data_IF_333373582998
#
_entry.id   IF_333373582998
#
_cell.length_a   1.000
_cell.length_b   1.000
_cell.length_c   1.000
_cell.angle_alpha   90.00
_cell.angle_beta   90.00
_cell.angle_gamma   90.00
#
_symmetry.space_group_name_H-M   'P 1'
#
loop_
_entity.id
_entity.type
_entity.pdbx_description
1 polymer ?
#
# COMPACT_ATOMS: atom_id res chain seq x y z
N UNK A 1 15.49 22.56 4.40
CA UNK A 1 14.26 21.81 5.34
C UNK A 1 13.46 21.02 4.62
N UNK A 2 13.59 19.78 5.18
CA UNK A 2 13.83 18.12 4.15
C UNK A 2 11.68 17.96 4.41
N UNK A 3 11.34 17.28 3.48
CA UNK A 3 10.06 17.14 3.06
C UNK A 3 9.92 15.68 3.79
N UNK A 4 9.14 16.18 4.95
CA UNK A 4 8.85 14.87 5.84
C UNK A 4 7.66 14.37 5.06
N UNK A 5 7.38 13.34 5.01
CA UNK A 5 6.30 12.92 4.56
C UNK A 5 5.19 12.80 5.38
N UNK A 6 4.24 13.57 4.47
CA UNK A 6 2.98 14.33 5.73
C UNK A 6 2.17 13.16 5.77
N UNK A 7 1.74 12.92 6.95
CA UNK A 7 0.73 11.94 7.76
C UNK A 7 -0.57 12.10 6.80
N UNK A 8 -0.54 11.01 6.09
CA UNK A 8 -2.53 10.78 5.75
C UNK A 8 -3.16 11.24 7.32
N UNK A 9 -3.30 12.43 7.96
CA UNK A 9 -4.24 12.25 8.86
C UNK A 9 -5.62 11.44 8.87
N UNK A 10 -5.88 10.19 9.37
CA UNK A 10 -6.67 9.78 9.58
C UNK A 10 -8.20 10.70 8.97
N UNK A 11 -8.80 11.78 9.12
CA UNK A 11 -9.55 12.51 8.89
C UNK A 11 -9.98 12.56 7.16
N UNK A 12 -9.26 12.06 6.29
CA UNK A 12 -9.31 12.12 4.62
C UNK A 12 -10.41 10.73 4.85
N UNK A 13 -9.85 9.67 5.37
CA UNK A 13 -10.49 8.03 5.08
C UNK A 13 -11.70 7.98 6.40
N UNK A 14 -12.07 9.18 6.80
CA UNK A 14 -12.91 8.73 8.12
C UNK A 14 -12.23 7.74 9.08
N UNK A 15 -11.25 7.60 9.35
CA UNK A 15 -10.19 6.42 10.05
C UNK A 15 -10.19 5.15 9.24
N UNK A 16 -9.34 4.07 10.09
CA UNK A 16 -8.77 3.08 9.86
C UNK A 16 -9.63 2.12 9.87
N UNK A 17 -10.73 2.07 10.12
CA UNK A 17 -11.83 0.82 10.23
C UNK A 17 -12.73 1.41 8.68
N UNK A 18 -12.92 2.85 8.27
CA UNK A 18 -13.09 2.75 6.84
C UNK A 18 -12.36 2.36 5.64
N UNK A 19 -11.00 2.94 5.88
CA UNK A 19 -9.71 2.26 4.75
C UNK A 19 -9.78 0.38 4.88
N UNK A 20 -9.72 0.31 5.87
CA UNK A 20 -9.75 -1.70 5.48
C UNK A 20 -11.57 -1.89 5.30
N UNK A 21 -12.70 -1.07 5.14
CA UNK A 21 -13.54 -1.59 4.78
C UNK A 21 -13.56 -0.82 2.83
N UNK A 22 -12.73 -0.02 3.25
CA UNK A 22 -13.06 0.31 1.47
C UNK A 22 -11.95 -1.07 0.64
N UNK A 23 -10.52 -1.67 1.33
CA UNK A 23 -9.69 -2.37 0.95
C UNK A 23 -10.01 -3.37 0.45
N UNK A 24 -11.37 -4.18 1.62
CA UNK A 24 -12.19 -5.42 1.59
C UNK A 24 -12.95 -5.21 0.18
N UNK A 25 -14.38 -4.18 0.51
CA UNK A 25 -15.12 -3.98 -0.14
C UNK A 25 -14.41 -4.07 -2.13
N UNK A 26 -13.29 -3.21 -2.18
CA UNK A 26 -12.64 -3.48 -3.81
C UNK A 26 -12.17 -4.90 -3.97
N UNK A 27 -11.24 -5.11 -2.83
CA UNK A 27 -10.90 -6.46 -3.02
C UNK A 27 -12.14 -7.34 -3.27
N UNK A 28 -12.76 -7.63 -2.95
CA UNK A 28 -14.33 -8.38 -3.10
C UNK A 28 -14.78 -8.09 -4.73
N UNK A 29 -14.92 -7.21 -4.63
CA UNK A 29 -15.61 -6.50 -6.19
C UNK A 29 -14.65 -7.10 -7.22
N UNK A 30 -13.53 -6.97 -7.40
CA UNK A 30 -12.95 -6.95 -8.43
C UNK A 30 -12.24 -8.50 -8.49
N UNK A 31 -11.85 -8.92 -7.49
CA UNK A 31 -10.99 -10.29 -7.17
C UNK A 31 -11.87 -11.53 -6.58
N UNK A 32 -12.97 -11.07 -5.92
CA UNK A 32 -13.97 -12.28 -4.76
C UNK A 32 -13.35 -12.93 -3.54
N UNK A 33 -12.32 -11.85 -3.31
CA UNK A 33 -11.13 -11.68 -1.95
C UNK A 33 -11.61 -10.70 -1.14
N UNK A 34 -11.98 -11.12 0.06
CA UNK A 34 -11.98 -10.38 1.44
C UNK A 34 -11.09 -9.88 2.21
N UNK A 35 -9.99 -10.78 1.52
CA UNK A 35 -8.63 -10.91 2.74
C UNK A 35 -7.65 -9.32 2.52
N UNK A 36 -8.37 -8.70 1.58
CA UNK A 36 -7.08 -7.39 1.37
C UNK A 36 -7.98 -6.45 2.33
N UNK A 37 -6.20 -6.01 3.21
CA UNK A 37 -6.29 -4.75 4.09
C UNK A 37 -6.04 -3.79 4.26
N UNK A 38 -6.20 -2.62 4.60
CA UNK A 38 -5.14 -1.64 3.98
C UNK A 38 -3.59 -1.43 4.29
N UNK A 39 -3.07 -0.70 4.06
CA UNK A 39 -1.82 -0.44 4.35
C UNK A 39 -1.36 0.59 5.40
N UNK A 40 -1.45 0.36 6.16
CA UNK A 40 -1.74 1.75 7.10
C UNK A 40 -1.01 1.68 8.20
N UNK A 41 -0.67 2.07 8.68
CA UNK A 41 0.33 2.13 10.41
C UNK A 41 -0.82 3.31 11.14
N UNK A 42 -1.27 2.99 12.51
CA UNK A 42 -1.61 4.14 13.42
C UNK A 42 -0.74 3.96 14.92
N UNK A 43 -1.21 4.42 16.09
CA UNK A 43 -0.35 4.26 17.12
C UNK A 43 -0.60 2.63 17.75
N UNK A 44 -1.72 2.04 17.38
CA UNK A 44 -2.20 0.98 17.99
C UNK A 44 -1.88 -0.50 17.47
N UNK A 45 -1.38 0.00 15.96
CA UNK A 45 -1.43 -1.28 14.49
C UNK A 45 0.13 -0.30 13.77
N UNK A 46 0.75 -0.73 14.81
CA UNK A 46 2.43 -0.84 13.91
C UNK A 46 2.91 -1.55 12.26
N UNK A 47 3.14 -1.21 11.67
CA UNK A 47 3.22 -2.16 9.98
C UNK A 47 3.67 -3.32 10.05
N UNK A 48 5.03 -3.70 11.02
CA UNK A 48 5.27 -4.88 11.06
C UNK A 48 4.51 -5.69 12.17
N UNK A 49 2.91 -5.41 11.91
CA UNK A 49 1.86 -6.23 12.51
C UNK A 49 0.37 -6.60 11.66
N UNK A 50 0.60 -5.83 10.87
CA UNK A 50 -0.25 -5.75 9.49
C UNK A 50 -0.20 -7.12 9.21
N UNK A 51 0.89 -7.40 8.45
CA UNK A 51 1.28 -9.34 7.74
C UNK A 51 0.97 -10.49 9.05
N UNK A 52 -0.04 -11.48 8.92
CA UNK A 52 -0.02 -12.55 9.97
C UNK A 52 1.42 -13.50 10.04
N UNK A 53 2.03 -13.80 10.60
CA UNK A 53 3.60 -14.16 10.93
C UNK A 53 3.91 -15.53 10.15
N UNK A 54 2.87 -16.16 9.82
CA UNK A 54 2.13 -17.35 8.95
C UNK A 54 2.74 -17.30 7.01
N UNK A 55 2.63 -15.68 6.79
CA UNK A 55 2.52 -15.09 5.74
C UNK A 55 3.44 -14.50 5.44
N UNK A 56 4.30 -13.95 6.81
CA UNK A 56 5.67 -13.56 6.00
C UNK A 56 6.89 -13.72 6.01
N UNK A 57 6.93 -14.86 4.91
CA UNK A 57 7.66 -15.54 4.39
C UNK A 57 7.68 -15.60 2.87
N UNK A 58 6.49 -15.31 2.40
CA UNK A 58 5.58 -15.11 1.39
C UNK A 58 6.13 -13.95 0.33
N UNK A 59 6.47 -14.31 -0.77
CA UNK A 59 6.88 -12.64 -1.66
C UNK A 59 5.72 -12.00 -2.02
N UNK A 60 5.85 -10.43 -1.82
CA UNK A 60 5.00 -9.84 -1.97
C UNK A 60 4.98 -9.08 -3.57
N UNK A 61 3.67 -9.77 -3.92
CA UNK A 61 3.62 -9.20 -5.47
C UNK A 61 3.12 -8.04 -6.02
N UNK A 62 3.01 -7.79 -7.11
CA UNK A 62 1.46 -6.51 -7.55
C UNK A 62 0.84 -7.68 -7.78
N UNK A 63 -0.21 -7.20 -8.17
CA UNK A 63 -1.76 -7.89 -9.13
C UNK A 63 -1.50 -8.58 -10.21
N UNK A 64 -0.07 -8.14 -11.03
CA UNK A 64 0.48 -8.84 -12.42
C UNK A 64 1.43 -10.10 -11.85
N UNK A 65 1.74 -10.25 -10.17
CA UNK A 65 2.37 -11.14 -10.13
C UNK A 65 3.80 -10.96 -10.01
N UNK A 66 4.43 -9.39 -10.58
CA UNK A 66 5.57 -9.05 -10.65
C UNK A 66 5.72 -8.92 -9.07
N UNK A 67 7.42 -9.60 -9.12
CA UNK A 67 7.99 -9.75 -7.46
C UNK A 67 8.09 -8.19 -7.05
N UNK A 68 7.43 -7.75 -5.79
CA UNK A 68 7.86 -5.96 -5.16
C UNK A 68 9.16 -6.66 -4.48
N UNK A 69 8.46 -7.31 -3.32
CA UNK A 69 9.42 -7.92 -2.12
C UNK A 69 9.98 -9.49 -1.74
N UNK A 70 11.26 -9.58 -1.53
CA UNK A 70 11.23 -11.56 -1.27
C UNK A 70 10.23 -11.76 -0.55
N UNK A 71 10.23 -10.96 0.79
CA UNK A 71 9.22 -11.63 1.55
C UNK A 71 9.10 -9.86 2.56
N UNK A 72 8.05 -10.38 3.51
CA UNK A 72 7.70 -8.75 4.41
C UNK A 72 8.59 -7.92 5.24
N UNK A 73 9.80 -9.06 5.58
CA UNK A 73 10.87 -7.91 5.85
C UNK A 73 11.77 -6.94 5.16
N UNK A 74 12.30 -7.82 4.21
CA UNK A 74 12.29 -6.86 2.93
C UNK A 74 11.71 -5.76 2.50
N UNK A 75 10.56 -6.02 2.68
CA UNK A 75 9.42 -4.81 1.92
C UNK A 75 9.63 -3.91 3.42
N UNK A 76 9.72 -4.12 4.68
CA UNK A 76 10.02 -3.37 6.40
C UNK A 76 10.77 -2.38 5.97
N UNK A 77 12.02 -3.23 5.21
CA UNK A 77 13.37 -2.59 5.49
C UNK A 77 13.55 -1.59 3.89
N UNK A 78 12.39 -1.80 2.79
CA UNK A 78 12.35 -1.05 2.12
C UNK A 78 13.43 -1.12 0.85
N UNK A 79 13.73 -2.79 0.97
CA UNK A 79 14.06 -3.60 -0.22
C UNK A 79 13.60 -4.08 -1.10
N UNK A 80 13.18 -2.98 -1.94
CA UNK A 80 11.91 -3.41 -3.08
C UNK A 80 12.31 -3.37 -4.55
N UNK A 81 11.99 -4.12 -5.50
CA UNK A 81 12.34 -3.97 -6.55
C UNK A 81 11.82 -3.28 -7.58
N UNK A 82 11.83 -2.34 -8.82
CA UNK A 82 11.49 -1.74 -9.38
C UNK A 82 10.33 -2.03 -10.51
N UNK A 83 9.55 -2.53 -9.82
CA UNK A 83 7.79 -2.88 -10.34
C UNK A 83 7.14 -2.04 -9.92
N UNK A 84 6.20 -2.14 -11.20
CA UNK A 84 4.98 -0.87 -11.09
C UNK A 84 3.70 -1.63 -10.06
N UNK A 85 3.68 -0.57 -9.18
CA UNK A 85 2.45 -1.03 -8.10
C UNK A 85 0.92 -0.72 -9.33
N UNK A 86 0.05 -1.31 -9.26
CA UNK A 86 -0.92 -1.81 -10.13
C UNK A 86 -2.30 -1.59 -8.98
N UNK A 87 -3.34 -0.69 -9.71
CA UNK A 87 -4.91 -0.43 -8.93
C UNK A 87 -5.27 -1.48 -9.15
N UNK A 88 -6.65 -1.42 -7.99
CA UNK A 88 -7.85 -3.03 -8.32
C UNK A 88 -8.53 -2.71 -9.80
N UNK A 89 -8.47 -1.80 -10.07
CA UNK A 89 -9.23 -1.57 -11.67
C UNK A 89 -8.18 -2.32 -13.10
N UNK A 90 -6.87 -2.31 -12.30
CA UNK A 90 -6.20 -3.11 -13.40
C UNK A 90 -5.51 -2.02 -14.11
N UNK A 91 -5.96 -0.54 -13.27
CA UNK A 91 -5.02 0.50 -14.23
C UNK A 91 -3.66 0.70 -13.52
N UNK A 92 -2.76 0.92 -14.23
CA UNK A 92 -0.87 0.57 -14.05
C UNK A 92 -0.91 2.19 -13.70
N UNK A 93 -0.24 2.34 -12.37
CA UNK A 93 0.10 3.32 -11.78
C UNK A 93 1.29 4.33 -12.40
N UNK A 94 0.91 4.02 -13.66
CA UNK A 94 1.48 5.93 -14.42
C UNK A 94 0.80 6.71 -13.82
N UNK A 95 1.08 7.67 -13.07
CA UNK A 95 0.42 8.67 -12.66
C UNK A 95 -1.00 9.22 -13.26
N UNK A 96 -1.93 8.61 -13.13
CA UNK A 96 -3.21 9.21 -13.97
C UNK A 96 -3.63 10.08 -13.26
N UNK A 97 -4.20 11.36 -13.88
CA UNK A 97 -4.56 12.56 -13.20
C UNK A 97 -5.22 12.44 -11.63
N UNK A 98 -5.90 10.92 -11.72
CA UNK A 98 -6.81 10.68 -10.63
C UNK A 98 -5.75 10.62 -9.45
N UNK A 99 -4.49 10.46 -9.57
CA UNK A 99 -3.37 10.01 -8.12
C UNK A 99 -2.49 10.89 -8.25
N UNK A 100 -2.69 12.44 -8.74
CA UNK A 100 -2.06 14.17 -8.35
C UNK A 100 -1.30 14.07 -7.12
N UNK A 101 -0.71 13.07 -6.82
CA UNK A 101 0.38 13.53 -5.36
C UNK A 101 1.88 13.72 -5.47
N UNK A 102 2.06 14.88 -6.43
CA UNK A 102 3.28 15.39 -6.67
C UNK A 102 4.54 15.59 -5.53
N UNK A 103 5.17 14.35 -5.19
CA UNK A 103 6.81 14.96 -4.69
C UNK A 103 7.19 16.00 -5.95
N UNK A 104 7.62 17.01 -5.30
CA UNK A 104 7.57 18.63 -5.86
C UNK A 104 9.38 18.28 -4.85
N UNK A 105 9.70 17.47 -6.26
CA UNK A 105 11.52 17.47 -6.17
C UNK A 105 12.00 19.06 -6.68
N UNK A 106 12.32 19.59 -5.39
CA UNK A 106 12.82 21.13 -5.71
C UNK A 106 13.96 20.48 -6.66
N UNK A 107 14.38 20.31 -8.17
CA UNK A 107 15.47 20.81 -8.72
C UNK A 107 16.35 21.83 -7.84
N UNK A 108 17.65 21.88 -7.61
CA UNK A 108 18.25 22.80 -7.02
C UNK A 108 19.68 23.64 -8.33
#
# INVERSE_FOLDING_TARGET
MGAYPYKLQGGELHGFAMAEMACREVGETFFGDGGFRALLTSHHRPLNRIMPRHLSSLPLVNLHGDLLAKDWQDFLHGRLTNNTLISMDGSKEEISPRWFFKIKIKER
#
